data_IF_282134893890
#
_entry.id   IF_282134893890
#
_cell.length_a   1.000
_cell.length_b   1.000
_cell.length_c   1.000
_cell.angle_alpha   90.00
_cell.angle_beta   90.00
_cell.angle_gamma   90.00
#
_symmetry.space_group_name_H-M   'P 1'
#
loop_
_entity.id
_entity.type
_entity.pdbx_description
1 polymer ?
#
# COMPACT_ATOMS: atom_id res chain seq x y z
N UNK A 1 -1.93 -1.47 -19.70
CA UNK A 1 -2.05 -2.82 -18.83
C UNK A 1 -1.29 -2.55 -17.59
N UNK A 2 -1.50 -2.54 -16.67
CA UNK A 2 -0.82 -1.94 -15.38
C UNK A 2 -0.96 -3.33 -14.54
N UNK A 3 1.12 -3.39 -14.21
CA UNK A 3 1.60 -3.68 -12.71
C UNK A 3 2.76 -4.03 -13.05
N UNK A 4 3.46 -3.46 -12.55
CA UNK A 4 5.07 -3.99 -12.17
C UNK A 4 5.23 -4.13 -10.68
N UNK A 5 5.93 -5.03 -10.20
CA UNK A 5 5.51 -5.59 -8.49
C UNK A 5 6.58 -5.25 -8.40
N UNK A 6 7.19 -4.21 -7.20
CA UNK A 6 8.68 -4.31 -6.58
C UNK A 6 7.71 -5.27 -5.04
N UNK A 7 9.17 -6.17 -4.63
CA UNK A 7 8.31 -6.62 -3.63
C UNK A 7 9.69 -6.76 -1.92
N UNK A 8 8.83 -6.42 -1.04
CA UNK A 8 9.52 -6.93 0.34
C UNK A 8 8.61 -6.96 1.31
N UNK A 9 9.01 -7.75 2.26
CA UNK A 9 8.46 -8.47 3.52
C UNK A 9 8.39 -7.51 4.51
N UNK A 10 7.64 -7.25 5.54
CA UNK A 10 6.25 -8.60 5.66
C UNK A 10 4.81 -7.84 5.17
N UNK A 11 5.17 -7.17 5.15
CA UNK A 11 4.12 -5.94 4.42
C UNK A 11 4.30 -5.42 2.71
N UNK A 12 3.09 -6.28 2.02
CA UNK A 12 3.22 -6.09 0.27
C UNK A 12 3.14 -4.40 0.10
N UNK A 13 3.97 -4.14 -0.17
CA UNK A 13 4.12 -2.54 -1.51
C UNK A 13 3.78 -3.29 -2.59
N UNK A 14 3.19 -2.66 -3.32
CA UNK A 14 3.12 -2.78 -5.12
C UNK A 14 2.55 -1.43 -5.81
N UNK A 15 3.86 -1.42 -6.29
CA UNK A 15 3.54 -0.16 -7.33
C UNK A 15 2.69 -0.25 -8.44
N UNK A 16 1.93 0.69 -8.41
CA UNK A 16 0.73 0.39 -9.46
C UNK A 16 0.87 1.77 -10.69
N UNK A 17 1.34 1.29 -12.35
CA UNK A 17 1.77 2.16 -13.00
C UNK A 17 0.48 2.40 -14.10
N UNK A 18 0.26 3.49 -14.70
CA UNK A 18 -0.65 3.73 -14.95
C UNK A 18 0.47 3.24 -16.66
N UNK A 19 0.52 2.50 -17.78
CA UNK A 19 0.58 2.17 -18.67
C UNK A 19 -0.43 1.64 -19.91
N UNK A 20 -1.49 2.94 -19.59
CA UNK A 20 -2.31 2.87 -20.90
C UNK A 20 -2.52 4.24 -21.61
N UNK A 21 -2.78 4.42 -22.48
CA UNK A 21 -2.87 5.83 -23.36
C UNK A 21 -3.94 6.86 -23.29
N UNK A 22 -4.56 6.52 -22.13
CA UNK A 22 -5.29 6.95 -21.27
C UNK A 22 -5.28 7.63 -19.98
N UNK A 23 -6.17 8.59 -19.49
CA UNK A 23 -5.91 9.14 -17.96
C UNK A 23 -6.73 8.01 -17.34
N UNK A 24 -6.52 7.64 -16.26
CA UNK A 24 -7.74 6.79 -15.23
C UNK A 24 -8.16 7.74 -14.12
N UNK A 25 -9.03 7.90 -13.83
CA UNK A 25 -10.20 8.41 -12.72
C UNK A 25 -10.45 7.68 -11.75
N UNK A 26 -10.57 8.19 -10.21
CA UNK A 26 -11.48 7.53 -9.38
C UNK A 26 -10.90 6.09 -9.11
N UNK A 27 -9.37 6.18 -9.12
CA UNK A 27 -8.63 4.71 -8.88
C UNK A 27 -8.96 4.39 -7.47
N UNK A 28 -9.19 2.93 -7.57
CA UNK A 28 -9.51 2.28 -6.45
C UNK A 28 -8.86 1.00 -6.14
N UNK A 29 -8.78 0.53 -5.00
CA UNK A 29 -7.85 -0.83 -4.65
C UNK A 29 -8.90 -1.49 -3.76
N UNK A 30 -8.87 -2.57 -3.77
CA UNK A 30 -9.97 -3.21 -2.54
C UNK A 30 -9.72 -4.33 -2.68
N UNK A 31 -9.97 -5.27 -1.47
CA UNK A 31 -9.40 -7.21 -1.01
C UNK A 31 -10.73 -7.32 -0.83
N UNK A 32 -11.01 -8.89 -0.51
CA UNK A 32 -12.02 -9.66 -0.53
C UNK A 32 -11.76 -9.69 1.05
N UNK A 33 -11.97 -8.51 1.96
CA UNK A 33 -11.37 -9.04 3.39
C UNK A 33 -10.33 -9.82 3.87
N UNK A 34 -9.53 -9.58 3.04
CA UNK A 34 -8.31 -10.74 3.08
C UNK A 34 -6.80 -10.07 3.74
N UNK A 35 -6.86 -8.80 3.62
CA UNK A 35 -6.11 -7.47 3.77
C UNK A 35 -6.79 -6.93 3.72
N UNK A 36 -5.90 -5.63 4.46
CA UNK A 36 -5.83 -3.95 4.44
C UNK A 36 -5.18 -3.46 3.01
N UNK A 37 -6.24 -2.62 2.28
CA UNK A 37 -5.52 -1.64 1.00
C UNK A 37 -5.36 -0.27 1.61
N UNK A 38 -3.78 0.20 1.51
CA UNK A 38 -3.85 1.66 1.92
C UNK A 38 -3.49 1.79 0.15
N UNK A 39 -3.77 2.76 -0.63
CA UNK A 39 -3.25 3.58 -1.37
C UNK A 39 -2.03 5.17 -0.48
N UNK A 40 -0.89 4.93 -1.16
CA UNK A 40 -0.11 6.21 -1.14
C UNK A 40 0.76 6.63 -2.74
N UNK A 41 0.12 8.02 -2.59
CA UNK A 41 0.43 9.52 -3.24
C UNK A 41 1.47 10.00 -2.92
N UNK A 42 2.63 10.22 -4.09
CA UNK A 42 4.21 10.94 -4.03
C UNK A 42 3.52 12.12 -4.45
N UNK A 43 3.99 13.58 -3.93
CA UNK A 43 3.80 15.02 -4.21
C UNK A 43 4.32 16.00 -3.88
N UNK A 44 4.74 17.04 -4.08
CA UNK A 44 5.15 18.21 -2.99
C UNK A 44 4.08 18.86 -2.32
N UNK A 45 2.83 18.65 -2.82
CA UNK A 45 1.80 19.19 -2.39
C UNK A 45 1.51 18.88 -1.17
N UNK A 46 1.95 18.01 -0.95
CA UNK A 46 1.42 16.82 0.42
C UNK A 46 2.54 17.31 1.47
N UNK A 47 2.37 17.69 2.65
CA UNK A 47 3.29 18.05 3.99
C UNK A 47 4.03 16.91 4.42
N UNK A 48 3.55 15.85 3.99
CA UNK A 48 4.68 15.15 4.11
C UNK A 48 6.05 14.31 3.06
N UNK A 49 5.56 14.52 1.75
CA UNK A 49 6.14 14.51 0.71
C UNK A 49 5.14 13.27 -0.12
N UNK A 50 4.30 12.69 1.11
CA UNK A 50 2.94 11.61 0.31
C UNK A 50 2.31 12.04 0.97
N UNK A 51 0.95 11.61 0.92
CA UNK A 51 -0.61 11.74 1.65
C UNK A 51 -0.79 9.72 1.23
N UNK A 52 -1.41 9.09 2.27
CA UNK A 52 -2.82 7.71 2.36
C UNK A 52 -3.74 8.32 1.89
N UNK A 53 -4.37 8.00 0.73
CA UNK A 53 -5.45 7.90 0.11
C UNK A 53 -6.22 7.19 -0.03
N UNK A 54 -7.87 7.30 0.38
CA UNK A 54 -9.18 6.31 -0.29
C UNK A 54 -8.65 5.91 -1.66
N UNK A 55 -9.14 6.91 -2.28
CA UNK A 55 -8.92 6.64 -3.88
C UNK A 55 -7.96 7.84 -4.61
N UNK A 56 -7.07 7.21 -5.66
CA UNK A 56 -6.70 8.44 -6.97
C UNK A 56 -7.41 8.85 -7.66
N UNK A 57 -7.57 10.39 -7.22
CA UNK A 57 -8.41 11.17 -8.21
C UNK A 57 -8.42 10.90 -9.65
N UNK A 58 -6.73 10.68 -9.56
CA UNK A 58 -6.29 11.09 -11.35
C UNK A 58 -4.37 10.34 -11.23
N UNK A 59 -4.79 9.81 -12.73
CA UNK A 59 -3.39 8.74 -13.20
C UNK A 59 -2.83 8.83 -14.69
N UNK A 60 -2.16 9.82 -14.84
CA UNK A 60 -1.94 10.05 -16.38
C UNK A 60 -1.09 8.88 -16.28
N UNK A 61 -1.26 8.73 -18.00
CA UNK A 61 -0.09 7.72 -18.85
C UNK A 61 1.72 8.13 -17.86
N UNK A 62 2.11 7.15 -17.84
CA UNK A 62 3.76 7.22 -17.21
C UNK A 62 3.27 7.34 -15.47
N UNK A 63 2.32 7.79 -15.11
CA UNK A 63 2.18 7.73 -13.69
C UNK A 63 2.32 7.17 -12.66
N UNK A 64 2.13 6.69 -11.40
CA UNK A 64 2.51 5.58 -10.45
C UNK A 64 1.99 5.86 -9.28
N UNK A 65 1.74 4.75 -8.33
CA UNK A 65 0.97 4.99 -7.23
C UNK A 65 1.35 3.85 -6.48
N UNK A 66 1.55 3.75 -5.30
CA UNK A 66 1.89 2.87 -4.16
C UNK A 66 0.75 1.96 -3.64
N UNK A 67 0.71 1.02 -4.01
CA UNK A 67 -0.20 0.02 -2.97
C UNK A 67 0.24 -0.71 -1.53
N UNK A 68 -0.33 -0.40 -0.58
CA UNK A 68 0.54 -1.09 0.79
C UNK A 68 -0.61 -2.07 1.47
N UNK A 69 -0.09 -3.08 0.96
CA UNK A 69 -1.31 -4.35 1.64
C UNK A 69 -0.81 -4.83 3.26
N UNK A 70 -1.83 -4.54 3.57
CA UNK A 70 -1.09 -4.91 5.16
C UNK A 70 -2.31 -6.59 5.33
N UNK A 71 -1.92 -7.74 6.22
CA UNK A 71 -2.47 -8.85 6.64
C UNK A 71 -3.39 -8.07 7.65
N UNK A 72 -4.33 -8.61 7.79
CA UNK A 72 -5.01 -8.25 8.55
C UNK A 72 -5.78 -10.02 9.59
N UNK A 73 -5.46 -10.99 9.14
CA UNK A 73 -5.45 -12.63 9.65
C UNK A 73 -4.39 -12.52 10.14
N UNK A 74 -4.28 -13.67 11.53
CA UNK A 74 -3.22 -13.95 12.30
C UNK A 74 -2.94 -15.40 11.32
N UNK A 75 -3.90 -15.48 10.23
CA UNK A 75 -2.67 -16.75 9.02
C UNK A 75 -2.49 -16.51 8.02
N UNK A 76 -1.29 -16.79 7.66
CA UNK A 76 -0.76 -16.34 6.65
C UNK A 76 -1.27 -16.92 5.43
N UNK A 77 -0.96 -15.59 4.04
CA UNK A 77 -1.57 -16.22 2.59
C UNK A 77 -0.66 -16.41 2.11
N UNK A 78 -0.77 -17.13 0.86
CA UNK A 78 0.25 -17.69 -0.17
C UNK A 78 0.15 -16.61 -1.11
N UNK A 79 -1.15 -16.16 -1.11
CA UNK A 79 -1.61 -15.19 -2.30
C UNK A 79 -2.76 -14.21 -1.72
N UNK A 80 -2.57 -13.03 -2.26
CA UNK A 80 -3.47 -11.99 -1.87
C UNK A 80 -4.21 -11.53 -3.38
N UNK A 81 -5.67 -11.93 -3.27
CA UNK A 81 -6.74 -11.01 -4.47
C UNK A 81 -6.99 -9.32 -4.41
N UNK A 82 -6.72 -8.82 -4.93
CA UNK A 82 -7.20 -7.49 -4.45
C UNK A 82 -8.40 -7.04 -6.10
N UNK A 83 -8.67 -6.28 -5.82
CA UNK A 83 -9.84 -5.53 -7.38
C UNK A 83 -9.91 -4.10 -7.41
N UNK A 84 -8.93 -3.38 -9.18
CA UNK A 84 -8.48 -2.44 -9.48
C UNK A 84 -9.65 -1.81 -9.94
N UNK A 85 -10.38 -0.59 -9.52
CA UNK A 85 -11.50 0.00 -10.12
C UNK A 85 -11.11 1.29 -10.73
N UNK A 86 -11.32 1.89 -12.03
CA UNK A 86 -11.11 3.60 -12.44
C UNK A 86 -12.29 3.37 -13.36
N UNK A 87 -12.20 4.85 -13.45
CA UNK A 87 -12.99 5.51 -15.04
C UNK A 87 -11.67 5.68 -15.67
N UNK A 88 -11.87 4.83 -17.26
CA UNK A 88 -11.06 5.65 -17.82
C UNK A 88 -11.34 6.15 -18.85
N UNK A 89 -10.59 7.42 -18.98
CA UNK A 89 -11.07 8.56 -20.46
C UNK A 89 -10.70 8.15 -21.78
N UNK A 90 -11.64 7.43 -22.73
CA UNK A 90 -11.32 7.17 -23.67
C UNK A 90 -10.75 8.47 -24.60
N UNK A 91 -9.67 7.85 -25.24
CA UNK A 91 -8.98 8.52 -26.30
C UNK A 91 -10.35 9.14 -27.26
N UNK A 92 -11.59 8.37 -27.47
CA UNK A 92 -12.75 8.55 -28.10
C UNK A 92 -14.21 7.68 -27.95
N UNK A 93 -14.68 8.28 -27.01
CA UNK A 93 -16.03 8.79 -26.91
C UNK A 93 -16.73 7.05 -25.83
N UNK A 94 -17.15 7.94 -24.72
CA UNK A 94 -17.43 7.00 -23.21
C UNK A 94 -16.49 6.47 -22.01
N UNK A 95 -16.74 7.57 -20.99
CA UNK A 95 -16.27 7.09 -19.86
C UNK A 95 -16.21 5.05 -19.35
N UNK A 96 -15.54 4.86 -19.59
CA UNK A 96 -15.56 3.28 -19.51
C UNK A 96 -15.46 3.07 -18.19
N UNK A 97 -16.09 2.28 -17.49
CA UNK A 97 -16.02 1.77 -15.72
C UNK A 97 -15.27 0.38 -16.07
N UNK A 98 -13.88 0.39 -15.42
CA UNK A 98 -12.94 -0.91 -15.30
C UNK A 98 -12.87 -1.03 -14.18
N UNK A 99 -13.31 -2.48 -14.00
CA UNK A 99 -12.94 -2.96 -13.17
C UNK A 99 -12.41 -4.44 -13.22
N UNK A 100 -11.15 -5.26 -12.15
CA UNK A 100 -10.30 -6.13 -12.43
C UNK A 100 -9.85 -6.58 -11.40
N UNK A 101 -10.16 -7.98 -11.31
CA UNK A 101 -9.58 -8.39 -10.04
C UNK A 101 -8.23 -9.20 -10.53
N UNK A 102 -7.35 -9.01 -9.56
CA UNK A 102 -6.15 -9.19 -9.72
C UNK A 102 -5.09 -10.27 -8.40
N UNK A 103 -4.94 -11.11 -8.46
CA UNK A 103 -4.17 -12.36 -7.92
C UNK A 103 -2.48 -11.91 -7.69
N UNK A 104 -2.43 -11.00 -6.76
CA UNK A 104 -1.19 -10.65 -6.68
C UNK A 104 0.06 -12.05 -5.88
N UNK A 105 0.82 -12.57 -7.07
CA UNK A 105 1.51 -14.18 -6.47
C UNK A 105 2.72 -13.75 -5.52
N UNK A 106 2.26 -12.96 -4.55
CA UNK A 106 2.92 -13.33 -3.56
C UNK A 106 2.47 -13.10 -2.01
N UNK A 107 2.83 -14.13 -1.10
CA UNK A 107 3.12 -14.45 0.14
C UNK A 107 2.52 -13.16 0.80
N UNK A 108 1.40 -13.15 1.85
CA UNK A 108 0.98 -12.19 2.74
C UNK A 108 1.34 -12.98 4.47
N UNK A 109 2.37 -12.57 4.60
CA UNK A 109 2.55 -12.93 6.30
C UNK A 109 1.31 -12.93 6.86
N UNK A 110 1.11 -13.49 7.66
CA UNK A 110 0.17 -13.06 9.25
C UNK A 110 0.22 -12.31 9.67
N UNK A 111 -1.17 -11.47 10.53
CA UNK A 111 -0.65 -9.91 11.06
C UNK A 111 -0.17 -10.50 12.16
N UNK A 112 0.91 -9.97 12.71
CA UNK A 112 1.69 -9.35 13.56
C UNK A 112 2.81 -8.31 13.69
N UNK A 113 2.98 -7.61 14.74
CA UNK A 113 4.05 -6.36 15.16
C UNK A 113 5.32 -6.63 14.29
N UNK A 114 5.66 -5.49 13.35
CA UNK A 114 6.62 -5.45 12.73
C UNK A 114 7.90 -5.88 13.63
N UNK A 115 9.09 -6.09 13.65
CA UNK A 115 10.35 -6.36 14.19
C UNK A 115 11.50 -5.16 13.69
N UNK A 116 12.13 -4.38 14.17
CA UNK A 116 13.24 -3.62 14.03
C UNK A 116 14.04 -3.75 12.59
N UNK A 117 14.34 -4.93 12.34
CA UNK A 117 14.78 -5.04 10.95
C UNK A 117 13.74 -4.39 9.86
N UNK A 118 12.48 -5.07 9.83
CA UNK A 118 11.61 -4.94 8.98
C UNK A 118 11.19 -3.69 8.58
N UNK A 119 11.25 -3.51 10.25
CA UNK A 119 10.48 -1.64 9.90
C UNK A 119 11.46 -1.17 9.11
N UNK A 120 13.16 -1.22 9.77
CA UNK A 120 14.40 -0.67 8.61
C UNK A 120 14.07 -0.97 7.25
N UNK A 121 13.62 -2.17 6.63
CA UNK A 121 13.47 -2.88 5.25
C UNK A 121 12.27 -2.10 4.86
N UNK A 122 11.46 -1.97 5.35
CA UNK A 122 9.96 -1.32 4.83
C UNK A 122 10.45 0.73 4.54
N UNK A 123 11.18 1.27 5.77
CA UNK A 123 11.73 2.06 5.77
C UNK A 123 12.78 2.52 4.65
N UNK A 124 13.53 2.16 4.22
CA UNK A 124 14.59 2.02 3.44
C UNK A 124 13.77 1.74 1.68
N UNK A 125 12.85 0.97 1.73
CA UNK A 125 11.93 0.79 0.44
C UNK A 125 10.89 2.18 0.54
N UNK A 126 10.78 3.14 1.31
CA UNK A 126 10.16 4.14 1.34
C UNK A 126 10.50 4.97 0.38
N UNK A 127 11.95 5.48 1.46
CA UNK A 127 12.79 6.33 0.86
C UNK A 127 13.46 6.23 -0.41
N UNK A 128 13.57 4.85 -1.00
CA UNK A 128 14.56 4.42 -2.11
C UNK A 128 13.45 5.19 -3.43
N UNK A 129 12.11 4.57 -3.10
CA UNK A 129 11.05 4.71 -3.86
C UNK A 129 10.86 6.31 -3.82
N UNK A 130 11.06 7.22 -2.99
CA UNK A 130 11.14 8.68 -3.31
C UNK A 130 11.93 9.04 -4.44
N UNK A 131 13.73 8.65 -3.87
CA UNK A 131 14.42 8.62 -4.22
C UNK A 131 14.48 8.72 -6.39
N UNK A 132 14.21 7.17 -6.14
CA UNK A 132 14.07 6.64 -7.29
C UNK A 132 13.10 7.51 -8.09
N UNK A 133 11.43 8.17 -8.19
CA UNK A 133 10.67 8.90 -8.32
C UNK A 133 11.21 10.37 -8.49
N UNK A 134 12.74 10.65 -7.90
CA UNK A 134 12.89 12.10 -8.15
C UNK A 134 12.57 13.15 -7.39
N UNK A 135 11.92 12.79 -6.14
CA UNK A 135 11.43 13.74 -5.39
C UNK A 135 12.05 13.65 -3.47
N UNK A 136 12.30 14.72 -3.10
CA UNK A 136 12.89 14.83 -1.92
C UNK A 136 12.36 14.40 -0.23
N UNK A 137 11.29 13.34 -0.23
CA UNK A 137 10.32 13.15 1.04
C UNK A 137 11.73 12.77 2.07
N UNK A 138 11.41 13.28 3.28
CA UNK A 138 12.76 13.56 4.25
C UNK A 138 12.44 12.56 5.69
N UNK A 139 13.53 12.04 5.49
CA UNK A 139 14.02 10.65 6.66
C UNK A 139 12.69 10.76 8.09
N UNK A 140 12.37 12.24 8.42
CA UNK A 140 11.42 12.09 9.15
C UNK A 140 9.89 11.66 9.11
N UNK A 141 9.49 11.76 7.95
CA UNK A 141 8.13 11.63 7.23
C UNK A 141 7.82 10.07 7.08
N UNK A 142 9.31 9.69 6.26
CA UNK A 142 9.30 7.84 6.16
C UNK A 142 8.96 7.51 7.34
N UNK A 143 9.76 7.56 8.96
CA UNK A 143 10.21 7.35 10.06
C UNK A 143 8.62 7.42 10.50
N UNK A 144 7.72 8.72 10.25
CA UNK A 144 6.64 8.42 10.40
C UNK A 144 5.82 8.04 10.44
N UNK A 145 5.38 7.34 9.14
CA UNK A 145 4.65 6.40 8.47
C UNK A 145 5.37 5.17 8.95
N UNK A 146 6.16 4.89 9.21
CA UNK A 146 6.67 3.75 9.44
C UNK A 146 6.26 2.91 11.09
N UNK A 147 6.11 4.08 11.58
CA UNK A 147 5.62 3.87 13.16
C UNK A 147 4.28 4.04 13.22
N UNK A 148 3.53 4.98 12.72
CA UNK A 148 2.21 5.57 12.63
C UNK A 148 1.16 4.62 12.16
N UNK A 149 1.30 4.10 10.73
CA UNK A 149 0.48 3.73 10.18
C UNK A 149 0.41 2.52 10.00
N UNK A 150 1.99 1.91 10.71
CA UNK A 150 2.11 0.34 10.10
C UNK A 150 1.38 -0.30 11.78
N UNK A 151 1.87 0.66 13.19
CA UNK A 151 1.02 0.55 14.32
C UNK A 151 -0.23 0.60 14.73
N UNK A 152 -1.10 1.67 14.47
CA UNK A 152 -2.77 1.86 14.19
C UNK A 152 -2.83 0.56 13.02
N UNK A 153 -2.43 0.12 12.09
CA UNK A 153 -3.11 -0.91 11.65
C UNK A 153 -3.26 -2.18 12.19
N UNK A 154 -2.02 -2.17 12.90
CA UNK A 154 -1.85 -4.08 14.15
C UNK A 154 -2.68 -3.66 14.96
N UNK A 155 -3.16 -2.44 15.50
CA UNK A 155 -3.80 -2.13 16.48
C UNK A 155 -5.28 -3.42 17.09
N UNK A 156 -4.90 -4.70 17.33
CA UNK A 156 -5.70 -5.56 17.84
C UNK A 156 -4.72 -6.55 18.87
N UNK A 157 -3.87 -6.20 19.02
CA UNK A 157 -3.30 -7.52 20.32
C UNK A 157 -3.41 -6.47 22.02
N UNK A 158 -4.20 -6.79 22.09
CA UNK A 158 -4.95 -6.35 23.52
C UNK A 158 -3.93 -6.49 24.71
N UNK A 159 -3.14 -5.44 25.29
CA UNK A 159 -2.65 -5.28 26.22
C UNK A 159 -2.62 -5.97 27.49
N UNK A 160 -3.72 -6.39 27.50
CA UNK A 160 -4.22 -7.28 29.33
C UNK A 160 -4.12 -8.64 29.00
N UNK A 161 -2.98 -9.27 28.19
CA UNK A 161 -2.50 -10.47 28.42
C UNK A 161 -1.25 -11.07 28.76
N UNK A 162 -0.18 -9.65 29.63
CA UNK A 162 0.70 -10.25 29.91
C UNK A 162 1.40 -9.77 31.40
N UNK A 163 0.27 -9.48 31.62
CA UNK A 163 0.56 -9.39 33.70
C UNK A 163 -0.19 -10.49 34.54
N UNK A 164 0.08 -11.48 34.30
CA UNK A 164 -0.37 -12.07 35.68
C UNK A 164 0.62 -13.55 35.54
N UNK A 165 2.10 -13.06 36.33
CA UNK A 165 2.60 -14.36 36.61
C UNK A 165 2.27 -14.38 38.50
N UNK A 166 1.62 -15.82 38.68
CA UNK A 166 1.39 -17.15 39.45
C UNK A 166 2.41 -16.35 40.07
N UNK A 167 2.25 -15.90 41.73
CA UNK A 167 2.54 -15.59 42.59
C UNK A 167 2.48 -16.76 43.47
N UNK A 168 2.45 -18.07 43.92
CA UNK A 168 2.48 -19.29 44.82
C UNK A 168 3.84 -19.40 44.95
#
# INVERSE_FOLDING_TARGET
MIAICGFRRPTLFVDWRNDGDGTAHAIKLSSDDSCEVLMMLEGPQYERGFEVVEDVALLKPGEAFVAIILPTSETARESVRVTLEYLEEPTRLEKSHVSRRILLPYRLPARRLLDIREKRAVWEYMRKWSDDLGYGSTDVEVHYFVDEVLLEHSELADPTLDENPQQD
#
